data_IF_839127714213
#
_entry.id   IF_839127714213
#
_cell.length_a   1.000
_cell.length_b   1.000
_cell.length_c   1.000
_cell.angle_alpha   90.00
_cell.angle_beta   90.00
_cell.angle_gamma   90.00
#
_symmetry.space_group_name_H-M   'P 1'
#
loop_
_entity.id
_entity.type
_entity.pdbx_description
1 polymer ?
#
# COMPACT_ATOMS: atom_id res chain seq x y z
N UNK A 1 16.67 -10.82 6.10
CA UNK A 1 17.15 -11.80 4.66
C UNK A 1 16.85 -11.36 3.44
N UNK A 2 16.14 -10.60 2.67
CA UNK A 2 15.71 -10.75 1.70
C UNK A 2 16.77 -9.31 0.91
N UNK A 3 16.70 -8.18 2.12
CA UNK A 3 17.26 -6.85 1.53
C UNK A 3 19.01 -7.45 1.18
N UNK A 4 19.58 -8.15 2.20
CA UNK A 4 20.69 -8.87 2.34
C UNK A 4 20.87 -9.30 1.27
N UNK A 5 20.60 -9.95 0.70
CA UNK A 5 20.65 -11.11 -0.51
C UNK A 5 20.29 -10.26 -1.89
N UNK A 6 19.29 -9.32 -1.41
CA UNK A 6 19.26 -7.86 -2.79
C UNK A 6 20.97 -7.18 -2.94
N UNK A 7 21.64 -6.94 -1.89
CA UNK A 7 22.15 -6.02 -1.90
C UNK A 7 23.99 -7.11 -2.48
N UNK A 8 23.84 -7.86 -1.77
CA UNK A 8 24.83 -9.12 -2.64
C UNK A 8 24.62 -9.59 -3.83
N UNK A 9 23.44 -9.62 -4.22
CA UNK A 9 23.36 -9.81 -5.77
C UNK A 9 23.59 -9.14 -6.80
N UNK A 10 23.05 -7.47 -6.12
CA UNK A 10 23.68 -6.43 -6.91
C UNK A 10 25.04 -6.00 -7.18
N UNK A 11 25.72 -6.68 -5.96
CA UNK A 11 27.28 -5.80 -5.63
C UNK A 11 28.02 -7.04 -6.48
N UNK A 12 27.76 -7.89 -6.78
CA UNK A 12 28.41 -9.13 -7.15
C UNK A 12 28.62 -8.20 -8.74
N UNK A 13 27.82 -8.06 -9.71
CA UNK A 13 27.78 -6.65 -10.66
C UNK A 13 28.51 -5.33 -10.58
N UNK A 14 27.97 -4.89 -9.63
CA UNK A 14 28.39 -3.48 -9.68
C UNK A 14 28.89 -3.49 -7.90
N UNK A 15 30.24 -4.18 -7.62
CA UNK A 15 30.84 -3.36 -6.25
C UNK A 15 30.47 -2.56 -5.60
N UNK A 16 30.67 -1.34 -6.16
CA UNK A 16 30.34 0.14 -5.84
C UNK A 16 29.05 0.82 -5.64
N UNK A 17 27.52 -0.50 -6.47
CA UNK A 17 26.57 0.09 -6.21
C UNK A 17 26.37 0.75 -5.20
N UNK A 18 25.63 1.95 -5.23
CA UNK A 18 25.18 2.95 -4.08
C UNK A 18 23.55 3.14 -4.50
N UNK A 19 22.62 3.25 -3.93
CA UNK A 19 20.85 3.20 -3.25
C UNK A 19 20.36 4.16 -2.43
N UNK A 20 19.89 4.39 -4.02
CA UNK A 20 18.23 5.81 -3.70
C UNK A 20 17.44 5.25 -2.75
N UNK A 21 17.23 5.38 -1.70
CA UNK A 21 16.07 4.73 -0.45
C UNK A 21 15.14 6.11 -0.65
N UNK A 22 13.52 5.92 -1.08
CA UNK A 22 12.62 6.72 -1.08
C UNK A 22 11.68 5.91 -0.15
N UNK A 23 10.56 6.95 0.47
CA UNK A 23 9.46 6.76 0.76
C UNK A 23 8.25 5.87 -0.15
N UNK A 24 7.77 4.76 0.07
CA UNK A 24 6.57 3.61 -0.18
C UNK A 24 5.56 4.80 0.15
N UNK A 25 5.00 5.65 -0.83
CA UNK A 25 3.71 6.07 -0.59
C UNK A 25 2.56 5.23 -0.52
N UNK A 26 1.62 5.49 0.38
CA UNK A 26 0.49 4.58 -0.16
C UNK A 26 -1.03 4.91 -0.77
N UNK A 27 -0.55 5.33 -1.65
CA UNK A 27 -1.96 5.92 -3.05
C UNK A 27 -1.77 5.40 -3.81
N UNK A 28 -2.41 5.90 -5.69
CA UNK A 28 -2.67 5.10 -6.18
C UNK A 28 -1.82 5.68 -7.15
N UNK A 29 -0.78 4.77 -7.73
CA UNK A 29 -0.23 5.16 -8.76
C UNK A 29 -0.37 5.72 -10.19
N UNK A 30 0.00 7.02 -10.42
CA UNK A 30 -0.40 7.40 -11.63
C UNK A 30 1.11 7.82 -12.99
N UNK A 31 0.70 7.91 -14.29
CA UNK A 31 1.72 8.15 -14.70
C UNK A 31 0.87 9.47 -15.58
N UNK A 32 1.73 10.51 -16.21
CA UNK A 32 1.41 11.96 -16.50
C UNK A 32 2.05 12.17 -18.10
N UNK A 33 1.81 12.02 -19.01
CA UNK A 33 1.92 12.50 -20.54
C UNK A 33 1.98 13.98 -20.45
N UNK A 34 3.44 14.28 -21.17
CA UNK A 34 3.38 15.85 -21.50
C UNK A 34 3.95 15.83 -22.98
N UNK A 35 3.58 16.78 -23.44
CA UNK A 35 3.91 17.05 -25.51
C UNK A 35 4.30 18.32 -25.75
N UNK A 36 5.25 18.71 -25.97
CA UNK A 36 5.46 20.06 -25.86
C UNK A 36 5.55 21.24 -24.60
N UNK A 37 5.78 20.34 -23.36
CA UNK A 37 5.80 20.87 -22.34
C UNK A 37 4.12 20.98 -21.57
N UNK A 38 2.81 20.56 -22.30
CA UNK A 38 1.25 20.56 -21.89
C UNK A 38 1.35 18.95 -21.45
N UNK A 39 0.24 18.87 -20.27
CA UNK A 39 0.16 17.83 -19.84
C UNK A 39 -1.30 17.32 -20.86
N UNK A 40 -1.08 16.71 -21.67
CA UNK A 40 -1.67 15.76 -22.48
C UNK A 40 -2.31 14.50 -22.25
N UNK A 41 -2.32 13.41 -21.35
CA UNK A 41 -2.53 12.61 -20.80
C UNK A 41 -1.91 12.21 -19.36
N UNK A 42 -2.96 12.07 -18.56
CA UNK A 42 -2.71 11.16 -17.21
C UNK A 42 -3.59 9.42 -17.29
N UNK A 43 -3.08 8.57 -16.68
CA UNK A 43 -3.42 7.51 -16.49
C UNK A 43 -3.59 6.88 -14.90
N UNK A 44 -4.29 5.80 -14.66
CA UNK A 44 -3.84 5.12 -13.47
C UNK A 44 -2.56 3.59 -14.31
N UNK A 45 -2.23 2.91 -13.26
CA UNK A 45 -1.20 1.96 -13.66
C UNK A 45 -1.96 1.29 -14.13
N UNK A 46 -3.24 0.40 -13.80
CA UNK A 46 -3.87 -0.52 -14.80
C UNK A 46 -3.33 -1.77 -14.50
N UNK A 47 -3.01 -2.65 -15.18
CA UNK A 47 -2.35 -3.94 -15.03
C UNK A 47 -0.90 -3.65 -15.61
N UNK A 48 -0.24 -2.29 -15.68
CA UNK A 48 1.02 -2.14 -16.05
C UNK A 48 1.39 -1.36 -17.36
N UNK A 49 0.43 -2.56 -18.36
CA UNK A 49 0.54 -1.82 -19.79
C UNK A 49 -0.79 -0.80 -20.14
N UNK A 50 -2.34 -1.13 -19.62
CA UNK A 50 -3.00 -0.50 -20.01
C UNK A 50 -3.99 -0.49 -18.93
N UNK A 51 -3.80 1.36 -18.05
CA UNK A 51 -4.25 2.12 -17.08
C UNK A 51 -5.85 2.83 -18.13
N UNK A 52 -6.06 3.09 -16.64
CA UNK A 52 -7.69 3.58 -17.03
C UNK A 52 -7.34 5.62 -17.09
N UNK A 53 -7.58 5.89 -18.12
CA UNK A 53 -7.58 7.67 -18.40
C UNK A 53 -8.27 8.15 -17.21
N UNK A 54 -7.52 9.34 -16.42
CA UNK A 54 -7.80 9.84 -15.36
C UNK A 54 -7.73 11.26 -15.96
N UNK A 55 -7.18 11.63 -16.80
CA UNK A 55 -6.43 13.04 -17.61
C UNK A 55 -7.88 14.45 -16.80
N UNK A 56 -8.40 14.34 -16.94
CA UNK A 56 -9.91 15.37 -16.27
C UNK A 56 -9.68 15.82 -14.99
N UNK A 57 -9.36 14.52 -14.15
CA UNK A 57 -9.70 14.03 -12.91
C UNK A 57 -7.93 14.74 -12.03
N UNK A 58 -7.27 14.64 -13.51
CA UNK A 58 -5.47 15.12 -12.19
C UNK A 58 -5.39 16.24 -12.56
N UNK A 59 -5.87 16.92 -13.87
CA UNK A 59 -5.80 18.33 -14.14
C UNK A 59 -6.59 18.93 -13.00
N UNK A 60 -7.26 18.45 -12.39
CA UNK A 60 -7.80 19.17 -10.73
C UNK A 60 -7.03 19.04 -9.44
N UNK A 61 -5.74 18.46 -9.65
CA UNK A 61 -5.17 17.78 -8.38
C UNK A 61 -3.91 19.16 -8.25
N UNK A 62 -4.14 19.92 -7.34
CA UNK A 62 -3.21 21.48 -7.62
C UNK A 62 -1.60 21.56 -7.90
N UNK A 63 -1.36 20.31 -7.07
CA UNK A 63 0.15 19.82 -7.64
C UNK A 63 1.06 19.71 -8.74
N UNK A 64 -0.07 19.01 -9.68
CA UNK A 64 0.42 18.46 -11.35
C UNK A 64 0.53 19.84 -12.06
N UNK A 65 1.32 20.14 -12.78
CA UNK A 65 1.89 21.41 -13.66
C UNK A 65 1.24 21.04 -14.56
N UNK A 66 0.05 22.12 -15.58
CA UNK A 66 -0.68 21.78 -16.64
C UNK A 66 0.20 22.48 -17.72
N UNK A 67 1.08 22.96 -17.43
CA UNK A 67 1.85 23.00 -18.16
C UNK A 67 3.53 23.67 -17.62
N UNK A 68 4.89 22.70 -18.36
CA UNK A 68 6.26 22.55 -17.48
C UNK A 68 6.79 23.91 -18.02
N UNK A 69 7.94 24.35 -17.02
CA UNK A 69 8.79 25.39 -17.78
C UNK A 69 9.31 25.35 -19.13
N UNK A 70 9.36 24.01 -19.28
CA UNK A 70 10.43 23.80 -20.49
C UNK A 70 9.54 23.14 -21.58
N UNK A 71 9.75 23.11 -23.01
CA UNK A 71 8.35 22.52 -24.00
C UNK A 71 9.35 21.27 -24.27
N UNK A 72 9.27 20.17 -23.10
CA UNK A 72 9.56 18.39 -23.03
C UNK A 72 8.54 17.94 -23.54
N UNK A 73 8.64 16.71 -24.23
CA UNK A 73 7.84 15.96 -24.34
C UNK A 73 8.40 14.36 -23.98
N UNK A 74 7.74 14.45 -22.30
CA UNK A 74 7.92 13.82 -21.42
C UNK A 74 7.05 12.59 -20.57
N UNK A 75 6.99 11.65 -20.34
CA UNK A 75 6.20 11.00 -19.80
C UNK A 75 6.88 10.08 -18.26
N UNK A 76 6.20 10.63 -17.11
CA UNK A 76 6.28 11.12 -15.74
C UNK A 76 5.20 9.81 -14.72
N UNK A 77 6.27 9.16 -13.81
CA UNK A 77 5.13 8.43 -12.89
C UNK A 77 5.48 8.77 -11.71
N UNK A 78 4.35 8.18 -10.71
CA UNK A 78 4.23 8.84 -9.20
C UNK A 78 3.00 8.60 -8.62
N UNK A 79 3.06 8.56 -7.56
CA UNK A 79 1.80 8.55 -6.61
C UNK A 79 1.36 9.46 -6.41
N UNK A 80 -0.24 9.32 -6.65
CA UNK A 80 -1.10 10.55 -6.19
C UNK A 80 -2.07 10.00 -4.56
N UNK A 81 -2.17 10.76 -3.92
CA UNK A 81 -2.14 10.62 -2.95
C UNK A 81 -3.42 11.75 -1.65
N UNK A 82 -4.11 10.80 -0.53
CA UNK A 82 -5.10 11.13 -0.16
C UNK A 82 -3.99 11.89 1.34
N UNK A 83 -3.54 13.47 1.64
CA UNK A 83 -2.66 14.12 2.63
C UNK A 83 -4.17 13.67 3.64
N UNK A 84 -3.70 13.18 5.56
CA UNK A 84 -4.07 13.25 6.54
C UNK A 84 -5.38 13.51 6.78
N UNK A 85 -4.73 14.83 6.61
CA UNK A 85 -6.06 16.26 7.21
C UNK A 85 -7.24 16.57 6.00
N UNK A 86 -6.93 15.88 4.72
CA UNK A 86 -7.71 15.72 3.84
C UNK A 86 -8.71 14.46 3.79
N UNK A 87 -7.98 13.69 4.15
CA UNK A 87 -9.00 12.11 4.62
C UNK A 87 -9.80 12.37 5.87
N UNK A 88 -9.41 12.79 7.02
CA UNK A 88 -10.04 13.33 8.25
C UNK A 88 -11.15 14.38 7.52
N UNK A 89 -11.07 15.24 6.98
CA UNK A 89 -12.43 16.39 6.63
C UNK A 89 -13.22 15.81 5.60
N UNK A 90 -12.57 14.83 4.62
CA UNK A 90 -13.51 14.27 3.69
C UNK A 90 -14.58 12.94 4.49
N UNK A 91 -14.06 12.15 5.43
CA UNK A 91 -14.92 11.51 6.08
C UNK A 91 -15.56 11.96 6.82
N UNK A 92 -15.55 12.67 7.77
CA UNK A 92 -16.28 14.14 8.21
C UNK A 92 -17.72 14.11 7.68
N UNK A 93 -17.15 14.82 6.41
CA UNK A 93 -18.30 15.15 5.82
C UNK A 93 -19.45 13.89 5.22
N UNK A 94 -18.71 13.18 4.80
CA UNK A 94 -19.27 11.70 4.77
C UNK A 94 -20.18 11.42 5.74
N UNK A 95 -19.78 11.39 6.98
CA UNK A 95 -20.49 10.77 8.09
C UNK A 95 -21.98 11.59 8.46
N UNK A 96 -21.72 13.47 8.16
CA UNK A 96 -22.27 14.15 7.79
C UNK A 96 -23.50 14.22 6.98
N UNK A 97 -23.15 13.57 5.65
CA UNK A 97 -24.06 13.38 4.97
C UNK A 97 -24.59 11.89 5.12
N UNK A 98 -24.54 11.49 5.81
CA UNK A 98 -25.45 9.60 5.90
C UNK A 98 -24.46 8.89 4.76
N UNK A 99 -23.32 8.70 4.19
CA UNK A 99 -22.84 8.31 3.48
C UNK A 99 -21.77 7.58 4.44
N UNK A 100 -21.46 6.07 3.83
CA UNK A 100 -20.15 5.06 4.16
C UNK A 100 -19.02 6.34 4.20
N UNK A 101 -18.38 5.92 5.29
CA UNK A 101 -16.59 6.83 5.43
C UNK A 101 -15.75 5.69 4.70
N UNK A 102 -14.32 6.00 4.17
CA UNK A 102 -13.49 5.90 3.61
C UNK A 102 -12.45 4.89 4.59
N UNK A 103 -12.17 4.00 4.20
CA UNK A 103 -11.22 2.88 5.05
C UNK A 103 -10.06 3.14 5.32
N UNK A 104 -9.36 4.23 4.23
CA UNK A 104 -7.79 4.42 4.36
C UNK A 104 -7.77 5.80 3.14
N UNK A 105 -6.47 6.38 3.46
CA UNK A 105 -6.20 7.51 2.58
C UNK A 105 -6.24 7.03 1.18
N UNK A 106 -5.78 5.68 0.88
CA UNK A 106 -5.32 4.94 -0.38
C UNK A 106 -6.73 5.10 -1.10
N UNK A 107 -7.76 4.66 -0.40
CA UNK A 107 -8.76 3.93 -0.92
C UNK A 107 -9.97 5.20 -1.33
N UNK A 108 -9.79 6.58 -0.73
CA UNK A 108 -10.24 7.82 -0.52
C UNK A 108 -9.66 8.41 -1.82
N UNK A 109 -8.51 8.57 -2.11
CA UNK A 109 -7.50 8.60 -3.31
C UNK A 109 -8.31 8.13 -4.63
N UNK A 110 -7.48 6.76 -4.69
CA UNK A 110 -8.59 5.82 -5.21
C UNK A 110 -9.79 6.30 -6.30
N UNK A 111 -10.77 6.19 -5.20
CA UNK A 111 -11.87 6.74 -5.47
C UNK A 111 -12.41 8.18 -5.65
N UNK A 112 -11.46 8.94 -5.25
CA UNK A 112 -11.91 10.81 -5.92
C UNK A 112 -11.22 10.98 -6.79
N UNK A 113 -9.94 9.88 -7.50
CA UNK A 113 -9.87 10.09 -9.29
C UNK A 113 -10.80 9.49 -10.12
N UNK A 114 -11.33 8.37 -9.51
CA UNK A 114 -12.97 7.55 -10.48
C UNK A 114 -14.51 8.53 -10.59
N UNK A 115 -13.99 9.70 -10.01
CA UNK A 115 -15.23 10.40 -10.06
C UNK A 115 -15.25 10.91 -11.11
N UNK A 116 -16.64 10.76 -11.75
CA UNK A 116 -17.22 11.38 -13.30
C UNK A 116 -16.94 12.52 -12.76
N UNK A 117 -17.68 13.86 -11.91
CA UNK A 117 -17.39 14.87 -11.64
C UNK A 117 -16.37 15.38 -10.92
N UNK A 118 -15.10 16.11 -11.72
CA UNK A 118 -14.27 16.45 -11.24
C UNK A 118 -14.10 17.64 -10.67
N UNK A 119 -15.05 18.25 -10.64
CA UNK A 119 -15.12 19.29 -9.47
C UNK A 119 -15.29 18.64 -8.14
N UNK A 120 -15.39 17.08 -7.56
CA UNK A 120 -15.17 16.62 -6.31
C UNK A 120 -13.98 16.30 -6.25
N UNK A 121 -12.95 16.10 -7.33
CA UNK A 121 -11.65 16.06 -7.08
C UNK A 121 -10.42 16.86 -6.61
N UNK A 122 -11.31 18.41 -7.32
CA UNK A 122 -10.63 19.80 -6.71
C UNK A 122 -11.09 19.90 -5.35
N UNK A 123 -12.18 19.83 -4.81
CA UNK A 123 -12.52 20.13 -3.37
C UNK A 123 -11.79 18.88 -2.35
N UNK A 124 -10.97 18.03 -2.69
CA UNK A 124 -11.06 16.71 -2.09
C UNK A 124 -9.57 16.96 -1.69
N UNK A 125 -8.39 18.10 -2.07
CA UNK A 125 -7.33 18.35 -2.03
C UNK A 125 -6.41 17.38 -1.78
N UNK A 126 -6.44 16.28 -3.07
CA UNK A 126 -5.12 15.07 -3.44
C UNK A 126 -4.04 16.16 -3.89
N UNK A 127 -2.80 15.56 -3.32
CA UNK A 127 -1.30 15.62 -3.55
C UNK A 127 -1.06 14.68 -4.17
N UNK A 128 0.65 14.75 -4.86
CA UNK A 128 1.27 14.05 -5.80
C UNK A 128 2.72 14.09 -5.22
N UNK A 129 3.26 12.61 -5.19
CA UNK A 129 4.79 12.27 -5.32
C UNK A 129 4.96 11.96 -6.62
N UNK A 130 6.03 12.72 -7.60
CA UNK A 130 6.64 12.22 -8.53
C UNK A 130 8.14 11.76 -8.72
N UNK A 131 8.28 10.13 -9.09
CA UNK A 131 9.23 9.35 -8.57
C UNK A 131 9.92 9.04 -9.59
N UNK A 132 9.36 8.65 -11.02
CA UNK A 132 10.42 8.23 -12.21
C UNK A 132 10.07 9.24 -13.19
N UNK A 133 11.02 9.02 -14.19
CA UNK A 133 10.42 9.26 -15.60
C UNK A 133 11.04 8.15 -16.63
N UNK A 134 9.13 7.77 -17.08
CA UNK A 134 9.29 6.89 -17.85
C UNK A 134 9.68 6.84 -18.90
N UNK A 135 9.69 7.79 -20.00
CA UNK A 135 10.41 8.14 -21.35
C UNK A 135 11.60 8.06 -21.48
N UNK A 136 12.84 8.02 -22.24
CA UNK A 136 14.09 8.10 -22.01
C UNK A 136 15.07 9.08 -21.52
N UNK A 137 15.48 9.20 -20.38
CA UNK A 137 15.90 9.82 -19.94
C UNK A 137 17.85 10.00 -20.24
N UNK A 138 18.33 11.57 -19.81
CA UNK A 138 19.84 11.75 -20.42
C UNK A 138 20.79 11.73 -18.59
N UNK A 139 20.01 11.55 -17.79
CA UNK A 139 20.42 11.82 -16.42
C UNK A 139 20.84 10.73 -16.00
N UNK A 140 22.42 10.63 -15.13
CA UNK A 140 23.05 9.26 -14.99
C UNK A 140 22.56 8.43 -13.48
N UNK A 141 21.75 8.86 -12.59
CA UNK A 141 21.67 8.86 -11.23
C UNK A 141 19.94 8.56 -11.13
N UNK A 142 18.83 8.13 -10.48
CA UNK A 142 17.95 8.20 -9.99
C UNK A 142 18.07 9.55 -8.99
N UNK A 143 18.94 9.38 -8.29
CA UNK A 143 18.53 11.29 -7.67
C UNK A 143 18.60 12.43 -8.31
N UNK A 144 19.75 12.65 -10.00
CA UNK A 144 19.43 13.50 -10.24
C UNK A 144 17.88 13.39 -11.65
N UNK A 145 17.55 12.21 -11.90
CA UNK A 145 15.45 11.96 -12.11
C UNK A 145 14.89 12.92 -11.46
N UNK A 146 15.17 12.64 -10.16
CA UNK A 146 14.13 13.15 -9.14
C UNK A 146 14.62 15.29 -9.01
N UNK A 147 15.50 15.15 -9.05
CA UNK A 147 16.07 17.09 -8.93
C UNK A 147 15.77 17.25 -10.19
N UNK A 148 15.91 16.61 -11.81
CA UNK A 148 15.11 17.30 -12.67
C UNK A 148 13.40 17.16 -12.53
N UNK A 149 12.64 16.05 -11.68
CA UNK A 149 11.30 16.16 -12.17
C UNK A 149 10.88 17.53 -11.10
N UNK A 150 11.77 17.53 -9.99
CA UNK A 150 11.88 18.99 -9.16
C UNK A 150 11.83 20.68 -9.50
N UNK A 151 12.70 20.47 -10.43
CA UNK A 151 13.17 21.48 -11.44
C UNK A 151 12.08 21.99 -12.46
N UNK A 152 11.53 20.53 -12.93
CA UNK A 152 9.98 20.63 -13.74
C UNK A 152 8.77 21.60 -12.89
N UNK A 153 8.84 21.32 -11.63
CA UNK A 153 7.47 21.79 -11.43
C UNK A 153 6.59 20.95 -10.47
N UNK A 154 7.52 19.52 -10.79
CA UNK A 154 6.38 18.65 -10.10
C UNK A 154 7.01 17.53 -8.70
N UNK A 155 6.19 17.91 -7.59
CA UNK A 155 6.22 17.37 -6.07
C UNK A 155 6.89 16.33 -6.42
N UNK A 156 8.24 16.41 -5.28
CA UNK A 156 9.24 15.32 -4.77
C UNK A 156 8.94 15.02 -3.58
N UNK A 157 9.23 13.63 -3.12
CA UNK A 157 9.73 13.43 -1.65
C UNK A 157 10.93 14.35 -1.32
N UNK A 158 11.04 14.86 -0.47
CA UNK A 158 12.48 15.04 -0.09
C UNK A 158 12.81 14.33 1.16
N UNK A 159 12.10 13.54 1.88
CA UNK A 159 12.62 12.71 2.81
C UNK A 159 13.19 11.11 1.95
N UNK A 160 14.20 11.40 1.36
CA UNK A 160 15.10 10.42 0.89
C UNK A 160 16.66 10.15 1.17
N UNK A 161 17.29 9.19 1.13
CA UNK A 161 18.70 9.08 1.27
C UNK A 161 19.55 8.36 0.24
N UNK A 162 20.65 8.85 -0.33
CA UNK A 162 21.67 8.31 -0.57
C UNK A 162 22.60 7.37 0.04
N UNK A 163 22.59 5.91 -0.23
CA UNK A 163 23.13 4.72 1.03
C UNK A 163 24.20 4.34 0.10
N UNK A 164 25.77 4.13 0.21
CA UNK A 164 26.85 3.61 -0.02
C UNK A 164 26.64 2.35 0.49
N UNK A 165 26.23 1.82 1.49
CA UNK A 165 26.07 0.16 2.59
C UNK A 165 24.95 0.28 2.99
N UNK A 166 24.63 -0.93 2.81
CA UNK A 166 23.41 -1.82 3.24
C UNK A 166 22.90 -1.76 4.88
N UNK A 167 23.99 -1.43 5.46
CA UNK A 167 23.79 -0.46 6.92
C UNK A 167 22.93 0.78 7.33
N UNK A 168 23.58 1.86 6.06
CA UNK A 168 23.17 2.91 5.96
C UNK A 168 21.53 2.86 5.41
N UNK A 169 21.42 1.81 4.66
CA UNK A 169 19.69 1.82 4.29
C UNK A 169 18.87 1.25 5.51
N UNK A 170 19.52 0.46 6.28
CA UNK A 170 18.82 -0.23 7.44
C UNK A 170 18.41 1.04 8.33
N UNK A 171 19.83 2.29 9.28
CA UNK A 171 19.47 2.99 9.95
C UNK A 171 18.38 4.05 8.96
N UNK A 172 18.01 4.04 7.72
CA UNK A 172 16.82 5.05 7.06
C UNK A 172 15.69 4.25 7.50
N UNK A 173 15.15 3.42 7.20
CA UNK A 173 14.40 2.17 7.64
C UNK A 173 14.07 2.80 9.01
N UNK A 174 14.56 2.48 9.74
CA UNK A 174 14.14 2.02 11.02
C UNK A 174 13.88 3.79 11.51
N UNK A 175 15.11 5.18 11.18
CA UNK A 175 14.61 5.95 11.07
C UNK A 175 12.79 6.57 10.80
N UNK A 176 12.81 6.32 9.60
CA UNK A 176 11.41 6.40 9.06
C UNK A 176 10.33 5.53 9.69
N UNK A 177 10.86 4.26 10.05
CA UNK A 177 9.75 3.56 10.80
C UNK A 177 9.48 4.31 12.08
N UNK A 178 10.41 5.02 13.23
CA UNK A 178 9.84 5.41 13.97
C UNK A 178 8.92 6.94 13.75
N UNK A 179 9.42 7.54 12.69
CA UNK A 179 9.00 9.15 12.43
C UNK A 179 7.29 8.64 11.63
N UNK A 180 7.13 7.09 10.99
CA UNK A 180 6.06 7.36 9.76
C UNK A 180 4.77 8.03 10.38
N UNK A 181 4.38 7.79 11.84
CA UNK A 181 3.17 8.40 12.31
C UNK A 181 2.79 9.75 12.19
N UNK A 182 4.06 10.44 12.29
CA UNK A 182 4.26 11.90 12.36
C UNK A 182 3.99 12.58 11.10
N UNK A 183 4.12 11.71 9.73
CA UNK A 183 3.84 12.25 8.10
C UNK A 183 2.48 12.44 8.01
N UNK A 184 2.35 13.71 7.26
CA UNK A 184 1.31 13.99 6.96
C UNK A 184 0.48 13.56 5.88
N UNK A 185 1.07 12.47 5.38
CA UNK A 185 0.51 11.02 4.24
C UNK A 185 0.92 9.85 4.73
N UNK A 186 0.49 8.59 4.52
CA UNK A 186 0.29 7.45 4.72
C UNK A 186 1.71 6.73 3.76
N UNK A 187 2.36 5.75 4.32
CA UNK A 187 3.50 5.17 3.73
C UNK A 187 3.35 3.97 4.24
N UNK A 188 3.65 2.83 3.31
CA UNK A 188 3.15 1.17 3.54
C UNK A 188 5.06 0.21 3.66
N UNK A 189 5.92 1.33 3.17
CA UNK A 189 7.21 1.11 3.56
C UNK A 189 8.42 1.87 2.95
N UNK A 190 9.37 1.26 2.47
CA UNK A 190 10.45 2.16 1.58
C UNK A 190 10.89 1.68 0.29
N UNK A 191 11.19 2.05 -0.42
CA UNK A 191 11.63 1.51 -1.74
C UNK A 191 13.07 1.85 -2.05
N UNK A 192 13.91 0.90 -2.31
CA UNK A 192 15.53 0.76 -2.23
C UNK A 192 15.50 0.68 -3.73
N UNK A 193 16.33 1.81 -4.73
CA UNK A 193 16.28 1.33 -6.16
C UNK A 193 18.29 1.52 -6.05
N UNK A 194 18.57 0.73 -6.82
CA UNK A 194 20.08 1.07 -7.42
C UNK A 194 20.39 2.44 -8.08
N UNK A 195 21.31 3.39 -7.56
CA UNK A 195 21.05 5.10 -8.28
C UNK A 195 21.89 5.00 -9.02
N UNK A 196 22.38 4.34 -9.82
CA UNK A 196 23.05 4.60 -11.62
C UNK A 196 22.12 3.68 -12.58
N UNK A 197 21.34 4.48 -13.64
CA UNK A 197 20.57 4.22 -14.00
C UNK A 197 20.86 3.17 -15.28
N UNK A 198 22.68 3.22 -15.85
CA UNK A 198 23.09 2.51 -16.40
C UNK A 198 23.21 1.48 -15.81
N UNK A 199 23.56 0.53 -14.06
CA UNK A 199 23.08 -0.21 -13.56
C UNK A 199 21.69 -0.83 -13.62
N UNK A 200 20.51 -0.13 -13.62
CA UNK A 200 19.89 -0.75 -13.51
C UNK A 200 19.21 -0.90 -15.06
N UNK A 201 19.97 -0.81 -16.13
CA UNK A 201 19.34 -0.77 -16.96
C UNK A 201 19.94 -2.21 -17.50
N UNK A 202 21.43 -2.67 -17.11
CA UNK A 202 21.82 -4.32 -16.65
C UNK A 202 21.31 -5.18 -16.30
N UNK A 203 21.13 -4.64 -14.86
CA UNK A 203 20.21 -5.53 -13.81
C UNK A 203 18.89 -6.00 -14.75
N UNK A 204 18.15 -5.25 -15.18
CA UNK A 204 16.71 -5.24 -16.13
C UNK A 204 15.79 -5.83 -14.91
N UNK A 205 14.32 -6.88 -15.99
CA UNK A 205 13.72 -6.57 -14.71
C UNK A 205 13.60 -8.70 -15.08
N UNK A 206 12.59 -8.81 -13.97
CA UNK A 206 12.07 -10.21 -13.83
C UNK A 206 10.55 -10.24 -14.74
N UNK A 207 10.09 -11.21 -15.01
CA UNK A 207 8.60 -11.59 -15.23
C UNK A 207 7.38 -10.45 -14.55
N UNK A 208 8.03 -10.61 -13.10
CA UNK A 208 7.46 -9.51 -12.39
C UNK A 208 7.36 -8.20 -11.97
N UNK A 209 8.85 -8.07 -11.61
CA UNK A 209 9.62 -6.82 -10.50
C UNK A 209 11.03 -6.69 -11.28
N UNK A 210 11.41 -5.09 -11.23
CA UNK A 210 12.86 -5.00 -11.26
C UNK A 210 13.96 -5.67 -11.08
N UNK A 211 14.89 -6.32 -10.87
CA UNK A 211 16.30 -6.91 -10.61
C UNK A 211 16.82 -5.52 -9.33
N UNK A 212 16.40 -4.57 -9.68
CA UNK A 212 17.46 -3.22 -9.20
C UNK A 212 16.61 -2.31 -8.34
N UNK A 213 15.54 -2.92 -8.27
CA UNK A 213 14.65 -2.37 -6.98
C UNK A 213 14.30 -3.25 -5.57
N UNK A 214 14.32 -3.11 -4.90
CA UNK A 214 13.24 -3.79 -3.59
C UNK A 214 12.62 -2.74 -2.49
N UNK A 215 11.39 -3.51 -2.48
CA UNK A 215 10.25 -2.70 -1.51
C UNK A 215 10.33 -3.49 0.11
N UNK A 216 11.22 -2.51 0.89
CA UNK A 216 10.91 -2.77 2.33
C UNK A 216 9.16 -2.67 2.62
N UNK A 217 8.58 -3.19 3.14
CA UNK A 217 7.48 -2.63 3.89
C UNK A 217 7.80 -3.40 5.63
N UNK A 218 7.32 -2.08 6.18
CA UNK A 218 7.38 -1.72 7.34
C UNK A 218 6.46 -3.17 8.04
N UNK A 219 6.54 -3.11 8.95
CA UNK A 219 5.84 -4.33 9.77
C UNK A 219 3.93 -4.13 10.03
N UNK A 220 2.94 -5.29 9.63
CA UNK A 220 1.74 -4.39 10.12
C UNK A 220 1.91 -3.96 11.58
N UNK A 221 0.98 -3.20 11.40
CA UNK A 221 0.38 -2.77 13.14
C UNK A 221 -0.04 -3.96 13.83
N UNK A 222 0.13 -4.26 15.27
CA UNK A 222 -0.36 -5.30 15.66
C UNK A 222 -1.23 -4.56 17.38
N UNK A 223 -2.39 -5.18 17.18
CA UNK A 223 -2.99 -5.27 18.20
C UNK A 223 -4.13 -6.39 19.56
N UNK A 224 -4.20 -6.09 20.07
CA UNK A 224 -4.99 -7.39 21.14
C UNK A 224 -6.03 -7.53 21.34
N UNK A 225 -7.22 -7.77 21.20
CA UNK A 225 -8.47 -7.61 21.16
C UNK A 225 -8.91 -9.23 21.50
N UNK A 226 -10.37 -8.81 22.15
CA UNK A 226 -10.89 -10.38 22.61
C UNK A 226 -11.86 -10.94 21.61
N UNK A 227 -11.51 -12.14 21.45
CA UNK A 227 -12.85 -12.76 20.60
C UNK A 227 -13.81 -12.96 21.68
N UNK A 228 -15.02 -12.14 20.42
CA UNK A 228 -16.58 -12.79 21.20
C UNK A 228 -17.32 -13.56 20.96
N UNK A 229 -17.45 -13.77 19.59
CA UNK A 229 -18.25 -14.94 18.72
C UNK A 229 -16.82 -14.96 17.53
N UNK A 230 -17.43 -15.55 16.83
CA UNK A 230 -16.90 -16.39 14.91
C UNK A 230 -18.75 -16.91 14.27
N UNK A 231 -18.61 -15.77 13.35
CA UNK A 231 -19.31 -15.47 12.63
C UNK A 231 -19.17 -16.70 10.87
N UNK A 232 -20.13 -17.59 10.89
CA UNK A 232 -19.81 -18.36 9.38
C UNK A 232 -20.82 -18.23 8.59
N UNK A 233 -19.41 -17.64 7.59
CA UNK A 233 -20.74 -17.15 6.08
C UNK A 233 -19.84 -17.47 5.24
N UNK A 234 -21.13 -18.00 4.07
CA UNK A 234 -21.11 -18.48 2.61
C UNK A 234 -20.23 -17.61 1.53
N UNK A 235 -19.26 -17.95 0.87
CA UNK A 235 -19.24 -17.18 -0.03
C UNK A 235 -19.98 -17.33 -1.33
N UNK A 236 -19.86 -16.52 -2.46
CA UNK A 236 -20.05 -16.86 -4.02
C UNK A 236 -20.31 -18.59 -4.29
N UNK A 237 -19.03 -19.47 -4.15
CA UNK A 237 -18.15 -20.47 -4.29
C UNK A 237 -19.04 -21.61 -3.48
N UNK A 238 -19.53 -21.24 -2.89
CA UNK A 238 -20.54 -22.18 -1.34
C UNK A 238 -18.79 -22.38 -0.75
N UNK A 239 -18.00 -21.56 -0.38
CA UNK A 239 -17.14 -21.81 0.72
C UNK A 239 -17.30 -21.43 1.85
N UNK A 240 -17.90 -21.91 2.89
CA UNK A 240 -17.64 -21.22 4.35
C UNK A 240 -16.51 -20.63 5.00
N UNK A 241 -17.06 -19.12 5.36
CA UNK A 241 -15.22 -18.60 6.23
C UNK A 241 -15.84 -18.15 7.06
N UNK A 242 -14.88 -18.76 8.24
CA UNK A 242 -15.31 -17.79 9.57
C UNK A 242 -14.44 -16.51 9.57
N UNK A 243 -15.45 -15.61 10.68
CA UNK A 243 -15.25 -14.18 10.87
C UNK A 243 -15.14 -14.36 12.26
N UNK A 244 -14.12 -13.69 12.99
CA UNK A 244 -14.18 -13.35 14.25
C UNK A 244 -14.90 -11.91 14.76
N UNK A 245 -15.80 -12.22 15.51
CA UNK A 245 -16.42 -10.69 15.93
C UNK A 245 -15.36 -10.79 17.19
N UNK A 246 -14.86 -9.27 17.29
CA UNK A 246 -13.80 -9.34 18.65
C UNK A 246 -14.18 -7.83 18.79
N UNK A 247 -13.79 -7.09 20.02
CA UNK A 247 -13.39 -5.92 21.00
C UNK A 247 -12.95 -4.78 20.08
N UNK A 248 -13.75 -3.95 19.59
CA UNK A 248 -13.19 -2.78 18.64
C UNK A 248 -11.92 -2.30 19.32
N UNK A 249 -11.35 -2.38 18.01
CA UNK A 249 -9.89 -2.06 18.46
C UNK A 249 -9.09 -0.77 17.45
N UNK A 250 -8.39 0.06 17.83
CA UNK A 250 -8.16 0.93 16.70
C UNK A 250 -6.92 0.27 16.34
N UNK A 251 -6.59 0.11 14.68
CA UNK A 251 -5.72 -0.36 13.76
C UNK A 251 -5.60 0.49 12.92
N UNK A 252 -4.32 1.00 11.82
CA UNK A 252 -3.97 1.18 11.32
C UNK A 252 -4.68 2.63 10.70
N UNK A 253 -5.40 3.60 11.95
CA UNK A 253 -6.30 4.70 11.67
C UNK A 253 -7.91 3.68 11.34
N UNK A 254 -8.33 2.89 11.51
CA UNK A 254 -9.63 2.34 11.67
C UNK A 254 -10.04 1.69 12.67
N UNK A 255 -11.10 1.67 12.92
CA UNK A 255 -11.79 0.96 14.06
C UNK A 255 -11.96 -0.74 13.54
N UNK A 256 -11.45 -1.51 13.60
CA UNK A 256 -12.00 -2.91 13.85
C UNK A 256 -12.53 -3.50 15.05
N UNK A 257 -13.36 -4.39 14.62
CA UNK A 257 -14.56 -4.74 15.38
C UNK A 257 -14.49 -6.53 14.45
N UNK A 258 -14.11 -7.02 13.71
CA UNK A 258 -13.96 -8.20 12.75
C UNK A 258 -12.85 -7.92 11.92
N UNK A 259 -12.17 -9.74 12.10
CA UNK A 259 -10.76 -10.11 11.24
C UNK A 259 -11.28 -11.56 10.79
N UNK A 260 -10.84 -11.55 9.50
CA UNK A 260 -10.53 -13.25 8.94
C UNK A 260 -9.87 -14.32 9.97
N UNK A 261 -10.68 -15.62 10.25
CA UNK A 261 -9.95 -16.82 10.78
C UNK A 261 -9.70 -17.61 9.49
N UNK A 262 -9.47 -17.01 8.19
CA UNK A 262 -9.40 -17.75 7.04
C UNK A 262 -10.16 -19.15 6.89
N UNK A 263 -10.02 -20.35 7.85
CA UNK A 263 -10.52 -21.48 7.52
C UNK A 263 -10.67 -22.34 8.58
N UNK A 264 -11.08 -23.57 9.17
CA UNK A 264 -10.46 -24.25 10.12
C UNK A 264 -9.53 -24.77 10.16
N UNK A 265 -8.46 -25.09 9.42
CA UNK A 265 -7.14 -24.98 9.24
C UNK A 265 -6.32 -24.80 10.05
N UNK A 266 -6.81 -23.08 9.71
CA UNK A 266 -6.25 -21.78 10.52
C UNK A 266 -6.40 -21.88 11.99
N UNK A 267 -7.77 -22.11 12.13
CA UNK A 267 -8.34 -21.96 13.41
C UNK A 267 -7.16 -23.04 14.55
N UNK A 268 -7.64 -24.04 13.82
CA UNK A 268 -6.52 -25.62 14.31
C UNK A 268 -5.35 -25.28 14.70
N UNK A 269 -4.50 -24.85 13.70
CA UNK A 269 -3.30 -24.61 13.85
C UNK A 269 -2.82 -23.63 14.83
N UNK A 270 -3.38 -22.38 15.12
CA UNK A 270 -3.36 -21.22 15.68
C UNK A 270 -3.85 -21.57 17.25
N UNK A 271 -4.92 -22.91 17.26
CA UNK A 271 -5.53 -23.39 18.39
C UNK A 271 -6.37 -22.23 19.10
N UNK A 272 -7.19 -21.66 17.86
CA UNK A 272 -7.90 -20.57 18.91
C UNK A 272 -9.30 -20.87 19.43
N UNK A 273 -9.66 -20.74 20.62
CA UNK A 273 -10.84 -20.90 21.63
C UNK A 273 -11.59 -19.74 21.69
N UNK A 274 -12.72 -20.30 22.11
CA UNK A 274 -13.74 -19.28 22.81
C UNK A 274 -13.01 -17.95 23.63
N UNK A 275 -13.51 -16.75 23.89
CA UNK A 275 -12.80 -15.48 24.55
C UNK A 275 -11.61 -15.82 24.87
N UNK A 276 -10.75 -16.30 23.57
CA UNK A 276 -9.28 -15.54 23.66
C UNK A 276 -8.80 -14.28 23.30
N UNK A 277 -7.76 -13.74 23.85
CA UNK A 277 -7.32 -12.34 23.32
C UNK A 277 -6.25 -12.85 22.22
N UNK A 278 -6.40 -12.14 21.24
CA UNK A 278 -6.07 -12.68 19.74
C UNK A 278 -4.70 -11.28 19.57
N UNK A 279 -3.92 -11.39 18.87
CA UNK A 279 -3.38 -10.39 17.77
C UNK A 279 -4.13 -10.03 16.88
N UNK A 280 -4.48 -9.28 16.23
CA UNK A 280 -5.50 -8.81 15.61
C UNK A 280 -4.32 -7.72 14.36
N UNK A 281 -4.25 -7.85 13.31
CA UNK A 281 -3.43 -7.12 12.28
C UNK A 281 -4.02 -6.87 11.06
N UNK A 282 -3.70 -5.85 9.90
CA UNK A 282 -4.03 -5.89 8.43
C UNK A 282 -3.21 -6.58 7.55
N UNK A 283 -4.05 -7.74 6.86
CA UNK A 283 -2.93 -8.92 5.89
C UNK A 283 -3.28 -7.77 4.39
N UNK A 284 -1.99 -7.37 4.28
CA UNK A 284 -2.17 -6.73 2.72
C UNK A 284 -2.13 -4.89 3.13
N UNK A 285 -1.94 -5.05 4.23
CA UNK A 285 -2.41 -3.23 4.61
C UNK A 285 -4.14 -2.78 4.53
N UNK A 286 -4.82 -4.07 4.46
CA UNK A 286 -6.27 -3.84 4.17
C UNK A 286 -7.11 -4.71 5.13
N UNK A 287 -7.02 -6.17 5.34
CA UNK A 287 -7.50 -6.71 5.11
C UNK A 287 -7.47 -7.37 6.90
N UNK A 288 -8.48 -6.97 8.27
CA UNK A 288 -8.15 -7.69 9.14
C UNK A 288 -8.19 -8.74 9.81
N UNK A 289 -6.86 -9.36 10.21
CA UNK A 289 -6.83 -10.94 10.33
C UNK A 289 -6.35 -11.29 11.78
N UNK A 290 -6.72 -12.32 12.47
CA UNK A 290 -6.41 -12.91 13.84
C UNK A 290 -4.56 -13.34 12.69
N UNK A 291 -3.80 -13.06 13.85
CA UNK A 291 -2.74 -13.25 13.33
C UNK A 291 -2.03 -14.58 14.36
N UNK A 292 -2.40 -14.75 16.01
CA UNK A 292 -2.44 -15.51 16.72
C UNK A 292 -2.78 -15.28 18.22
N UNK A 293 -2.79 -16.35 18.98
CA UNK A 293 -3.41 -16.11 20.42
C UNK A 293 -2.76 -15.17 21.10
N UNK A 294 -3.06 -14.95 22.33
CA UNK A 294 -1.85 -14.31 23.61
C UNK A 294 -2.19 -15.39 24.75
N UNK A 295 -1.37 -16.22 24.61
CA UNK A 295 -1.14 -17.61 25.46
C UNK A 295 -1.58 -17.77 26.85
N UNK A 296 -0.62 -16.53 27.34
CA UNK A 296 -0.89 -15.98 28.96
C UNK A 296 -2.03 -15.14 29.43
N UNK A 297 -2.68 -14.99 28.61
CA UNK A 297 -4.45 -14.32 28.54
C UNK A 297 -5.70 -15.47 28.36
N UNK A 298 -4.81 -16.37 27.81
CA UNK A 298 -6.44 -17.54 27.47
C UNK A 298 -6.80 -17.67 28.94
N UNK A 299 -8.20 -17.47 28.84
CA UNK A 299 -9.72 -17.68 29.86
C UNK A 299 -10.24 -19.00 29.51
N UNK A 300 -10.17 -19.59 28.71
CA UNK A 300 -11.27 -20.76 28.14
C UNK A 300 -10.61 -21.55 27.49
N UNK A 301 -10.86 -22.85 27.76
CA UNK A 301 -10.41 -23.94 27.11
C UNK A 301 -11.48 -24.69 26.10
N UNK A 302 -12.70 -23.94 26.06
CA UNK A 302 -12.69 -24.56 24.83
C UNK A 302 -12.84 -24.15 23.47
N UNK A 303 -13.46 -25.06 22.66
CA UNK A 303 -12.94 -25.04 21.61
C UNK A 303 -14.35 -24.05 20.72
N UNK A 304 -14.19 -23.61 19.74
CA UNK A 304 -15.17 -22.96 18.54
C UNK A 304 -15.80 -23.84 18.29
N UNK A 305 -17.06 -23.70 18.13
CA UNK A 305 -17.93 -24.21 17.38
C UNK A 305 -18.05 -24.54 15.87
N UNK A 306 -17.61 -25.75 15.21
CA UNK A 306 -17.61 -25.10 13.92
C UNK A 306 -18.94 -26.34 13.36
N UNK A 307 -19.48 -25.23 12.31
CA UNK A 307 -20.61 -26.00 11.75
C UNK A 307 -20.52 -27.00 10.85
N UNK A 308 -21.47 -28.44 11.18
CA UNK A 308 -21.15 -29.06 10.41
C UNK A 308 -21.88 -29.00 8.81
N UNK A 309 -23.49 -28.70 8.95
CA UNK A 309 -23.95 -27.97 8.25
C UNK A 309 -23.70 -26.57 7.26
N UNK A 310 -24.04 -26.54 6.34
CA UNK A 310 -24.18 -24.73 5.79
C UNK A 310 -25.13 -24.02 6.56
N UNK A 311 -24.68 -22.70 6.76
CA UNK A 311 -25.46 -21.57 7.56
C UNK A 311 -26.83 -21.38 6.59
N UNK A 312 -26.44 -21.19 5.49
CA UNK A 312 -27.46 -20.92 4.77
C UNK A 312 -28.64 -22.00 4.15
N UNK A 313 -28.47 -23.26 4.00
CA UNK A 313 -28.74 -24.18 3.15
C UNK A 313 -29.49 -25.54 4.10
N UNK A 314 -28.13 -25.37 5.03
CA UNK A 314 -28.22 -26.61 5.54
C UNK A 314 -28.11 -28.29 5.36
N UNK A 315 -27.50 -28.05 3.97
CA UNK A 315 -26.41 -28.90 3.14
C UNK A 315 -25.15 -29.35 4.53
N UNK A 316 -24.75 -30.86 4.40
CA UNK A 316 -23.64 -30.90 4.93
C UNK A 316 -22.62 -30.23 4.69
N UNK A 317 -21.20 -29.75 5.50
CA UNK A 317 -20.65 -29.22 4.86
C UNK A 317 -19.18 -30.66 4.85
N UNK A 318 -18.12 -30.38 3.28
CA UNK A 318 -17.41 -31.26 3.11
C UNK A 318 -16.03 -29.97 3.74
N UNK A 319 -15.14 -30.97 4.24
CA UNK A 319 -13.75 -30.48 4.49
C UNK A 319 -12.85 -30.79 3.48
N UNK A 320 -11.76 -30.36 2.77
CA UNK A 320 -11.00 -31.04 1.90
C UNK A 320 -10.10 -30.12 2.36
N UNK A 321 -9.09 -31.20 2.29
CA UNK A 321 -7.46 -31.19 2.97
C UNK A 321 -6.73 -30.09 1.75
N UNK A 322 -6.21 -29.63 1.78
CA UNK A 322 -5.51 -28.48 0.78
C UNK A 322 -6.16 -27.45 0.59
N UNK A 323 -7.19 -27.14 0.67
CA UNK A 323 -7.35 -25.54 0.27
C UNK A 323 -7.79 -24.63 1.12
N UNK A 324 -6.42 -23.75 0.58
CA UNK A 324 -5.91 -22.81 1.37
C UNK A 324 -7.09 -21.45 1.00
#
# INVERSE_FOLDING_TARGET
AELVAFDERVRKEFPDASYLCELKIDGLSISLAYENGILVAGATRGDGSIGENITENLKRVKDIPLTLPKPLTITVRGECYMPKASFDSVNQLRQENGEAEFANPRNAAAGTLRQLDTSVVAKRNLATFLYQEASPTSEATQEDVLQKLSQLGFSVNEKRVLASTIDQVWDFIEKVGQERDKLPYEIDGIVIKVNHLAAQEELGFTVKAPKWAIAYKFPAEEKEAQLLSVDWTVGRTGVVTPTANLTPVQLAGTTVSRATLHNVDYIAEKDIRKDDTVIVYKAGDIIPAVLRVVEGKRVSDEHLDVPSQCPSCQSDLLHFEDEV
#
